data_IF_517176832367
#
_entry.id   IF_517176832367
#
_cell.length_a   1.000
_cell.length_b   1.000
_cell.length_c   1.000
_cell.angle_alpha   90.00
_cell.angle_beta   90.00
_cell.angle_gamma   90.00
#
_symmetry.space_group_name_H-M   'P 1'
#
loop_
_entity.id
_entity.type
_entity.pdbx_description
1 polymer ?
#
# COMPACT_ATOMS: atom_id res chain seq x y z
N UNK A 1 30.75 45.52 -45.37
CA UNK A 1 30.09 45.17 -44.46
C UNK A 1 28.40 44.70 -44.01
N UNK A 2 28.00 43.81 -44.15
CA UNK A 2 28.10 42.56 -43.62
C UNK A 2 27.14 41.60 -44.21
N UNK A 3 26.99 40.45 -44.50
CA UNK A 3 25.81 39.71 -44.91
C UNK A 3 24.87 39.23 -43.53
N UNK A 4 23.61 39.42 -43.68
CA UNK A 4 22.82 38.20 -42.63
C UNK A 4 22.78 36.71 -43.19
N UNK A 5 22.65 35.96 -41.90
CA UNK A 5 22.54 34.84 -42.06
C UNK A 5 21.70 33.49 -42.96
N UNK A 6 22.09 32.34 -43.24
CA UNK A 6 21.23 31.59 -43.38
C UNK A 6 20.60 31.05 -42.23
N UNK A 7 19.41 30.57 -42.36
CA UNK A 7 18.64 30.35 -41.02
C UNK A 7 18.45 28.61 -42.13
N UNK A 8 19.25 27.41 -41.38
CA UNK A 8 18.77 26.08 -41.86
C UNK A 8 17.69 25.72 -40.68
N UNK A 9 16.59 25.51 -41.57
CA UNK A 9 15.90 24.51 -41.15
C UNK A 9 16.27 22.57 -40.85
N UNK A 10 16.35 22.38 -39.95
CA UNK A 10 16.80 21.11 -39.49
C UNK A 10 15.52 20.36 -39.12
N UNK A 11 14.24 20.09 -40.15
CA UNK A 11 13.82 18.72 -39.61
C UNK A 11 14.34 17.43 -39.70
N UNK A 12 14.12 17.21 -38.18
CA UNK A 12 14.34 15.54 -37.92
C UNK A 12 12.88 15.02 -37.73
N UNK A 13 12.44 14.50 -38.55
CA UNK A 13 11.52 13.47 -38.42
C UNK A 13 12.00 12.37 -38.01
N UNK A 14 11.45 12.04 -37.02
CA UNK A 14 11.97 10.67 -36.10
C UNK A 14 11.06 9.62 -36.59
N UNK A 15 11.66 8.96 -37.06
CA UNK A 15 10.86 7.62 -37.82
C UNK A 15 10.88 6.97 -36.32
N UNK A 16 9.56 6.86 -36.49
CA UNK A 16 8.71 6.07 -35.35
C UNK A 16 8.66 4.18 -35.85
N UNK A 17 9.71 3.79 -35.48
CA UNK A 17 9.39 2.29 -35.36
C UNK A 17 8.75 1.58 -34.55
N UNK A 18 7.64 1.09 -34.85
CA UNK A 18 6.59 0.41 -34.15
C UNK A 18 6.93 -0.93 -34.39
N UNK A 19 8.03 -1.23 -33.60
CA UNK A 19 8.21 -2.77 -32.81
C UNK A 19 7.13 -2.92 -31.60
N UNK A 20 6.22 -4.13 -31.58
CA UNK A 20 5.84 -5.17 -32.23
C UNK A 20 4.42 -5.81 -31.04
N UNK A 21 3.88 -6.26 -31.91
CA UNK A 21 2.45 -7.31 -31.56
C UNK A 21 3.14 -8.54 -30.75
N UNK A 22 3.26 -8.55 -29.49
CA UNK A 22 3.30 -10.16 -28.56
C UNK A 22 2.16 -10.56 -28.43
N UNK A 23 1.76 -11.78 -29.74
CA UNK A 23 1.23 -12.60 -30.14
C UNK A 23 1.38 -13.41 -28.41
N UNK A 24 0.19 -13.22 -27.69
CA UNK A 24 0.62 -15.04 -26.42
C UNK A 24 -0.09 -16.39 -27.15
N UNK A 25 0.21 -17.39 -27.88
CA UNK A 25 -0.29 -18.32 -28.04
C UNK A 25 -0.69 -19.24 -26.93
N UNK A 26 -2.02 -19.16 -27.00
CA UNK A 26 -3.11 -20.03 -25.94
C UNK A 26 -2.55 -21.41 -26.62
N UNK A 27 -2.10 -22.11 -25.59
CA UNK A 27 -1.40 -23.68 -25.77
C UNK A 27 -2.56 -24.24 -25.25
N UNK A 28 -3.56 -24.25 -25.50
CA UNK A 28 -4.85 -25.20 -25.06
C UNK A 28 -3.51 -26.67 -24.90
N UNK A 29 -3.95 -27.44 -24.23
CA UNK A 29 -3.54 -28.91 -24.13
C UNK A 29 -4.66 -29.43 -23.19
N UNK A 30 -5.43 -30.73 -23.62
CA UNK A 30 -6.54 -31.17 -23.66
C UNK A 30 -6.08 -32.50 -22.77
N UNK A 31 -7.49 -32.91 -21.84
CA UNK A 31 -7.65 -34.01 -21.57
C UNK A 31 -7.33 -34.32 -19.66
N UNK A 32 -8.52 -34.39 -19.09
CA UNK A 32 -9.25 -35.66 -18.67
C UNK A 32 -8.77 -36.65 -17.35
N UNK A 33 -9.62 -36.83 -16.79
CA UNK A 33 -9.45 -37.43 -15.37
C UNK A 33 -10.44 -37.17 -14.64
N UNK A 34 -11.87 -38.08 -15.06
CA UNK A 34 -12.43 -38.02 -13.60
C UNK A 34 -11.60 -38.95 -12.40
N UNK A 35 -11.91 -38.78 -11.68
CA UNK A 35 -11.27 -39.58 -10.25
C UNK A 35 -11.53 -38.72 -9.16
N UNK A 36 -12.51 -39.20 -8.03
CA UNK A 36 -13.17 -39.32 -7.08
C UNK A 36 -12.29 -38.74 -5.86
N UNK A 37 -12.28 -38.35 -4.95
CA UNK A 37 -12.07 -38.00 -3.60
C UNK A 37 -11.33 -36.43 -2.95
N UNK A 38 -12.43 -36.25 -2.61
CA UNK A 38 -11.66 -34.99 -1.61
C UNK A 38 -11.61 -35.02 -0.14
N UNK A 39 -10.23 -35.43 -0.10
CA UNK A 39 -9.12 -35.16 1.12
C UNK A 39 -8.86 -34.24 1.32
N UNK A 40 -9.57 -33.31 2.04
CA UNK A 40 -9.36 -32.24 2.78
C UNK A 40 -8.18 -32.54 3.29
N UNK A 41 -6.73 -32.19 3.06
CA UNK A 41 -5.60 -31.63 3.33
C UNK A 41 -5.42 -30.56 4.28
N UNK A 42 -6.33 -31.23 5.57
CA UNK A 42 -5.87 -30.76 6.66
C UNK A 42 -4.42 -31.22 7.03
N UNK A 43 -3.70 -30.02 7.51
CA UNK A 43 -1.92 -30.44 7.95
C UNK A 43 -0.62 -30.36 7.10
N UNK A 44 0.07 -29.59 6.86
CA UNK A 44 1.35 -29.19 7.53
C UNK A 44 1.60 -28.11 8.33
N UNK A 45 1.38 -28.76 9.84
CA UNK A 45 1.72 -28.25 11.52
C UNK A 45 3.45 -27.84 10.81
N UNK A 46 3.45 -26.73 9.70
CA UNK A 46 4.84 -26.51 9.86
C UNK A 46 4.89 -25.33 11.24
N UNK A 47 5.48 -26.45 12.13
CA UNK A 47 5.72 -26.06 13.82
C UNK A 47 7.44 -25.56 13.95
N UNK A 48 7.24 -23.92 13.28
CA UNK A 48 8.07 -23.08 13.68
C UNK A 48 8.04 -23.05 14.79
N UNK A 49 9.02 -23.47 15.33
CA UNK A 49 9.21 -22.57 16.71
C UNK A 49 9.52 -21.54 16.86
N UNK A 50 7.84 -21.18 17.60
CA UNK A 50 7.54 -19.83 17.49
C UNK A 50 8.24 -19.68 18.95
N UNK A 51 9.15 -18.78 19.22
CA UNK A 51 9.46 -18.53 20.68
C UNK A 51 8.27 -17.99 21.51
N UNK A 52 7.95 -18.44 22.61
CA UNK A 52 7.05 -18.09 23.35
C UNK A 52 7.07 -16.73 23.52
N UNK A 53 6.45 -15.89 22.92
CA UNK A 53 5.74 -14.54 23.48
C UNK A 53 5.62 -13.74 21.91
N UNK A 54 5.94 -15.05 20.62
CA UNK A 54 5.60 -14.36 19.87
C UNK A 54 4.03 -14.08 19.07
N UNK A 55 3.07 -13.39 19.03
CA UNK A 55 1.83 -13.29 18.50
C UNK A 55 2.50 -13.15 16.78
N UNK A 56 2.72 -14.22 16.37
CA UNK A 56 2.46 -14.85 14.72
C UNK A 56 0.96 -14.45 14.59
N UNK A 57 0.43 -13.20 13.67
CA UNK A 57 -0.96 -13.19 13.34
C UNK A 57 -0.43 -13.83 11.91
N UNK A 58 -1.76 -15.19 12.30
CA UNK A 58 -1.43 -15.74 10.49
C UNK A 58 -2.32 -14.61 9.69
N UNK A 59 -3.26 -14.02 9.90
CA UNK A 59 -3.99 -13.36 9.43
C UNK A 59 -3.85 -12.42 8.38
N UNK A 60 -2.91 -11.85 8.60
CA UNK A 60 -2.52 -10.81 7.82
C UNK A 60 -2.08 -10.75 6.56
N UNK A 61 -2.65 -11.07 5.76
CA UNK A 61 -2.87 -11.23 4.21
C UNK A 61 -4.42 -10.79 3.32
N UNK A 62 -5.26 -11.19 3.20
CA UNK A 62 -6.85 -10.78 2.69
C UNK A 62 -7.38 -9.80 3.35
N UNK A 63 -7.01 -8.91 4.22
CA UNK A 63 -7.49 -7.84 4.29
C UNK A 63 -7.51 -6.47 4.05
N UNK A 64 -6.32 -6.02 3.25
CA UNK A 64 -5.13 -4.95 3.16
C UNK A 64 -6.10 -4.05 2.17
N UNK A 65 -6.50 -2.73 2.95
CA UNK A 65 -7.00 -1.57 1.59
C UNK A 65 -5.86 -1.24 0.77
N UNK A 66 -6.29 -1.88 -0.49
CA UNK A 66 -5.24 -1.71 -2.31
C UNK A 66 -6.46 -0.67 -3.30
N UNK A 67 -6.50 0.28 -2.99
CA UNK A 67 -7.17 1.27 -4.04
C UNK A 67 -6.45 1.05 -5.40
N UNK A 68 -7.24 0.97 -6.24
CA UNK A 68 -6.79 1.57 -7.53
C UNK A 68 -5.46 2.24 -7.57
N UNK A 69 -4.78 2.58 -8.70
CA UNK A 69 -4.19 3.77 -8.44
C UNK A 69 -4.84 5.37 -8.75
N UNK A 70 -4.47 6.31 -7.80
CA UNK A 70 -5.07 7.53 -7.78
C UNK A 70 -6.33 7.57 -7.34
N UNK A 71 -7.04 6.54 -7.22
CA UNK A 71 -8.25 6.47 -6.35
C UNK A 71 -8.46 6.42 -4.77
N UNK A 72 -9.13 7.87 -4.61
CA UNK A 72 -9.40 8.18 -3.22
C UNK A 72 -10.56 7.44 -2.47
N UNK A 73 -10.23 6.71 -1.28
CA UNK A 73 -10.97 6.65 -0.44
C UNK A 73 -10.98 7.02 0.97
N UNK A 74 -12.11 7.04 1.46
CA UNK A 74 -12.02 7.71 2.95
C UNK A 74 -11.97 6.88 3.52
N UNK A 75 -11.25 7.00 4.82
CA UNK A 75 -11.42 6.07 5.92
C UNK A 75 -11.70 6.85 7.13
N UNK A 76 -11.24 5.88 7.98
CA UNK A 76 -11.36 6.23 9.78
C UNK A 76 -10.24 5.82 10.04
N UNK A 77 -9.79 6.04 11.02
CA UNK A 77 -8.37 5.72 11.54
C UNK A 77 -8.81 4.99 13.09
N UNK A 78 -8.43 3.83 13.48
CA UNK A 78 -9.06 3.30 14.12
C UNK A 78 -7.49 2.94 15.63
N UNK A 79 -6.46 2.98 14.90
CA UNK A 79 -5.19 2.66 15.54
C UNK A 79 -4.31 2.30 14.68
N UNK A 80 -3.11 1.81 15.40
CA UNK A 80 -1.48 2.02 14.92
C UNK A 80 -0.63 1.68 15.44
N UNK A 81 0.11 0.27 15.05
CA UNK A 81 1.16 -0.40 15.83
C UNK A 81 2.94 -0.41 14.85
N UNK A 82 3.50 -0.08 15.68
CA UNK A 82 4.60 -0.69 15.30
C UNK A 82 5.71 -1.68 14.96
N UNK A 83 5.68 -2.23 13.85
CA UNK A 83 5.75 -3.80 14.24
C UNK A 83 6.95 -4.26 12.72
N UNK A 84 7.69 -5.28 12.73
CA UNK A 84 8.16 -6.07 12.05
C UNK A 84 7.90 -6.84 10.77
N UNK A 85 8.08 -6.21 9.31
CA UNK A 85 7.12 -7.09 8.27
C UNK A 85 8.73 -8.05 8.07
N UNK A 86 8.56 -9.84 7.81
CA UNK A 86 9.55 -9.92 7.56
C UNK A 86 8.63 -11.19 6.31
N UNK A 87 9.98 -11.62 5.08
CA UNK A 87 9.34 -12.64 4.04
C UNK A 87 9.88 -13.76 4.69
N UNK A 88 9.22 -14.70 4.42
CA UNK A 88 9.50 -16.07 4.97
C UNK A 88 9.63 -16.55 3.61
N UNK A 89 10.49 -16.96 2.94
CA UNK A 89 10.77 -17.75 1.66
C UNK A 89 10.43 -19.20 1.28
N UNK A 90 10.41 -19.92 2.35
CA UNK A 90 9.82 -21.46 2.40
C UNK A 90 8.00 -21.51 1.80
N UNK A 91 7.57 -20.39 2.77
CA UNK A 91 5.90 -19.87 2.90
C UNK A 91 5.66 -19.00 1.75
N UNK A 92 6.12 -18.23 1.23
CA UNK A 92 6.07 -17.34 0.37
C UNK A 92 5.06 -15.78 0.61
N UNK A 93 4.89 -15.47 1.76
CA UNK A 93 4.31 -14.63 2.23
C UNK A 93 4.66 -14.05 3.86
N UNK A 94 4.33 -12.97 4.07
CA UNK A 94 4.91 -11.83 4.92
C UNK A 94 4.50 -12.26 6.21
N UNK A 95 5.21 -12.52 7.56
CA UNK A 95 4.60 -12.38 8.71
C UNK A 95 5.15 -11.03 9.57
N UNK A 96 4.79 -10.85 10.43
CA UNK A 96 4.60 -9.84 11.51
C UNK A 96 5.40 -10.09 12.70
N UNK A 97 5.74 -9.09 13.21
CA UNK A 97 6.17 -9.13 14.57
C UNK A 97 6.21 -8.28 15.14
N UNK A 98 6.16 -8.00 16.56
CA UNK A 98 6.19 -6.88 17.52
C UNK A 98 7.59 -6.66 17.81
N UNK A 99 8.72 -7.54 18.02
CA UNK A 99 10.20 -7.37 18.25
C UNK A 99 10.68 -7.92 16.86
N UNK A 100 11.72 -7.53 16.77
CA UNK A 100 12.89 -7.48 15.67
C UNK A 100 13.24 -8.90 15.94
N UNK A 101 12.81 -9.91 14.75
CA UNK A 101 13.27 -11.57 14.78
C UNK A 101 14.54 -12.10 14.79
N UNK A 102 15.30 -12.95 15.58
CA UNK A 102 16.60 -13.38 15.50
C UNK A 102 16.61 -14.32 14.93
N UNK A 103 15.74 -14.68 13.62
CA UNK A 103 16.26 -16.01 12.84
C UNK A 103 16.76 -15.34 11.76
N UNK A 104 17.62 -16.15 10.76
CA UNK A 104 18.18 -16.34 9.73
C UNK A 104 17.34 -16.44 8.47
N UNK A 105 16.21 -17.32 8.98
CA UNK A 105 15.54 -17.61 7.57
C UNK A 105 14.39 -16.88 7.42
N UNK A 106 14.60 -15.90 8.16
CA UNK A 106 13.68 -14.66 7.46
C UNK A 106 14.37 -13.72 6.48
N UNK A 107 13.99 -13.32 5.53
CA UNK A 107 14.18 -12.29 4.22
C UNK A 107 13.79 -10.42 4.99
N UNK A 108 14.31 -9.62 4.40
CA UNK A 108 13.78 -8.67 3.67
C UNK A 108 12.85 -7.69 5.50
N UNK A 109 13.63 -8.32 6.36
CA UNK A 109 13.31 -7.84 7.81
C UNK A 109 13.14 -6.39 7.88
N UNK A 110 11.98 -5.56 7.80
CA UNK A 110 12.04 -4.55 7.63
C UNK A 110 11.10 -3.62 9.17
N UNK A 111 10.99 -2.27 9.38
CA UNK A 111 9.90 -1.80 10.33
C UNK A 111 9.12 -1.07 9.76
N UNK A 112 7.99 -1.26 10.23
CA UNK A 112 7.13 -0.94 9.08
C UNK A 112 5.73 -0.43 10.87
N UNK A 113 4.99 0.70 9.55
CA UNK A 113 4.07 1.07 10.67
C UNK A 113 2.41 0.17 10.11
N UNK A 114 1.43 -0.46 10.70
CA UNK A 114 0.39 -1.76 10.36
C UNK A 114 -0.80 -0.42 10.97
N UNK A 115 -1.12 0.21 9.92
CA UNK A 115 -2.17 0.88 10.47
C UNK A 115 -3.75 0.41 10.21
N UNK A 116 -4.54 0.06 11.42
CA UNK A 116 -6.14 0.09 11.42
C UNK A 116 -6.90 0.94 10.97
N UNK A 117 -7.91 0.55 9.64
CA UNK A 117 -8.71 1.23 9.08
C UNK A 117 -10.15 1.31 9.32
N UNK A 118 -10.75 1.81 9.28
CA UNK A 118 -12.05 1.72 8.48
C UNK A 118 -12.76 2.44 7.21
N UNK A 119 -13.10 1.50 6.40
CA UNK A 119 -13.62 2.30 4.94
C UNK A 119 -14.81 2.34 4.86
N UNK A 120 -15.63 2.47 5.12
CA UNK A 120 -17.13 2.34 4.98
C UNK A 120 -17.62 0.77 5.03
N UNK A 121 -17.00 -0.29 4.74
CA UNK A 121 -17.26 -1.61 4.32
C UNK A 121 -16.58 -2.66 5.30
N UNK A 122 -15.21 -1.93 6.19
CA UNK A 122 -15.32 -3.04 7.14
C UNK A 122 -13.98 -2.52 7.30
N UNK A 123 -13.49 -2.97 8.53
CA UNK A 123 -12.36 -2.93 9.23
C UNK A 123 -10.88 -3.38 8.17
N UNK A 124 -9.92 -2.64 7.97
CA UNK A 124 -8.83 -2.99 6.66
C UNK A 124 -7.65 -2.42 7.49
N UNK A 125 -6.24 -2.78 6.62
CA UNK A 125 -4.70 -2.95 7.03
C UNK A 125 -4.15 -2.04 5.79
N UNK A 126 -3.61 -0.65 6.27
CA UNK A 126 -2.72 -0.14 5.42
C UNK A 126 -1.37 -0.25 6.48
N UNK A 127 0.01 -1.01 5.65
CA UNK A 127 1.20 -1.20 6.16
C UNK A 127 2.08 0.15 5.47
N UNK A 128 2.94 0.93 6.32
CA UNK A 128 2.97 2.13 6.05
C UNK A 128 4.90 1.79 6.30
N UNK A 129 5.24 2.55 5.49
CA UNK A 129 7.13 2.62 5.66
C UNK A 129 7.28 4.19 6.45
N UNK A 130 8.09 3.97 7.25
CA UNK A 130 8.47 5.62 7.81
C UNK A 130 8.43 6.60 6.91
N UNK A 131 8.51 7.09 5.83
CA UNK A 131 8.63 8.19 5.30
C UNK A 131 6.65 8.65 4.98
N UNK A 132 6.15 7.22 4.96
CA UNK A 132 4.27 7.10 4.33
C UNK A 132 4.18 7.34 5.98
N UNK A 133 4.77 7.15 6.88
CA UNK A 133 3.84 7.33 8.36
C UNK A 133 4.27 8.83 9.07
N UNK A 134 5.29 9.29 8.69
CA UNK A 134 5.43 10.36 8.88
C UNK A 134 4.04 11.62 7.70
N UNK A 135 4.25 11.11 6.61
CA UNK A 135 2.89 11.80 6.21
C UNK A 135 1.88 11.80 6.45
N UNK A 136 1.58 10.25 6.80
CA UNK A 136 0.26 10.30 7.49
C UNK A 136 -0.24 11.15 8.97
N UNK A 137 1.14 11.18 10.04
CA UNK A 137 1.25 12.07 11.21
C UNK A 137 0.65 13.12 11.09
N UNK A 138 1.47 14.05 9.93
CA UNK A 138 1.09 15.48 9.73
C UNK A 138 -0.42 15.51 9.26
N UNK A 139 -0.83 14.66 8.29
CA UNK A 139 -2.71 14.90 8.21
C UNK A 139 -3.28 14.47 9.39
N UNK A 140 -2.86 13.87 10.09
CA UNK A 140 -3.47 12.90 11.60
C UNK A 140 -3.74 14.68 12.49
N UNK A 141 -2.11 14.69 12.77
CA UNK A 141 -2.41 15.83 13.63
C UNK A 141 -3.48 17.17 13.25
N UNK A 142 -2.92 17.46 11.93
CA UNK A 142 -4.22 18.71 11.32
C UNK A 142 -5.51 17.88 11.22
N UNK A 143 -5.75 16.77 11.10
CA UNK A 143 -7.19 16.13 11.40
C UNK A 143 -7.70 16.69 12.81
N UNK A 144 -6.95 16.28 14.13
CA UNK A 144 -6.87 16.01 15.45
C UNK A 144 -7.45 17.97 15.44
N UNK A 145 -6.51 18.79 14.96
CA UNK A 145 -6.54 19.77 15.24
C UNK A 145 -7.88 20.88 14.71
N UNK A 146 -7.94 20.21 13.75
CA UNK A 146 -9.11 20.97 12.67
C UNK A 146 -10.28 20.18 12.46
N UNK A 147 -10.44 18.90 12.57
CA UNK A 147 -11.48 18.52 11.77
C UNK A 147 -11.15 17.86 10.56
N UNK A 148 -12.43 17.29 9.93
CA UNK A 148 -12.38 16.60 8.37
C UNK A 148 -12.80 15.41 8.29
N UNK A 149 -12.25 15.22 7.15
CA UNK A 149 -12.43 13.55 6.50
C UNK A 149 -10.74 13.47 5.78
N UNK A 150 -10.27 12.34 6.44
CA UNK A 150 -9.10 11.68 6.11
C UNK A 150 -9.34 10.73 4.18
N UNK A 151 -8.76 10.90 3.68
CA UNK A 151 -8.92 10.35 2.47
C UNK A 151 -7.29 9.65 2.13
N UNK A 152 -7.49 8.56 1.63
CA UNK A 152 -6.44 7.76 1.05
C UNK A 152 -6.30 7.13 -0.11
N UNK A 153 -5.36 7.35 -0.89
CA UNK A 153 -5.36 7.04 -2.00
C UNK A 153 -3.54 6.37 -2.18
N UNK A 154 -3.35 5.77 -3.40
CA UNK A 154 -2.17 5.30 -3.86
C UNK A 154 -1.42 5.86 -5.32
N UNK A 155 -0.53 6.59 -5.62
CA UNK A 155 -0.03 7.40 -6.32
C UNK A 155 1.22 6.94 -6.70
N UNK A 156 1.41 6.16 -7.92
CA UNK A 156 2.55 6.33 -8.56
C UNK A 156 3.66 7.16 -8.78
N UNK A 157 5.14 6.74 -8.10
CA UNK A 157 6.15 7.71 -7.78
C UNK A 157 7.21 7.09 -8.33
N UNK A 158 7.72 7.41 -9.73
CA UNK A 158 8.47 6.58 -10.60
C UNK A 158 8.49 5.03 -10.50
N UNK A 159 9.13 4.33 -10.21
CA UNK A 159 8.92 2.66 -10.16
C UNK A 159 7.52 2.07 -9.63
N UNK A 160 7.47 2.83 -8.06
CA UNK A 160 6.92 2.37 -7.33
C UNK A 160 5.28 2.84 -6.62
N UNK A 161 4.47 2.40 -6.10
CA UNK A 161 3.49 3.45 -6.00
C UNK A 161 3.79 3.46 -4.49
N UNK A 162 3.25 4.81 -4.03
CA UNK A 162 3.02 5.57 -2.86
C UNK A 162 1.83 5.36 -1.92
N UNK A 163 2.01 5.49 -0.65
CA UNK A 163 0.54 5.43 0.00
C UNK A 163 0.58 7.02 0.54
N UNK A 164 -0.10 7.81 0.21
CA UNK A 164 -0.61 8.94 0.65
C UNK A 164 -2.04 9.16 1.09
N UNK A 165 -1.90 10.15 2.02
CA UNK A 165 -2.82 10.71 3.23
C UNK A 165 -3.34 12.39 2.46
N UNK A 166 -4.38 12.19 2.41
CA UNK A 166 -5.39 13.99 2.37
C UNK A 166 -6.93 14.16 3.28
N UNK A 167 -6.35 15.52 4.28
CA UNK A 167 -7.27 15.79 4.57
C UNK A 167 -8.22 16.75 3.78
N UNK A 168 -9.61 16.63 3.81
CA UNK A 168 -10.83 17.36 3.33
C UNK A 168 -10.96 17.92 4.72
N UNK A 169 -10.96 18.88 4.90
CA UNK A 169 -11.44 19.89 6.01
C UNK A 169 -12.93 19.99 6.21
N UNK A 170 -13.57 20.08 6.95
CA UNK A 170 -14.50 20.56 6.91
C UNK A 170 -15.32 21.98 7.26
N UNK A 171 -15.57 22.84 5.72
CA UNK A 171 -16.00 23.71 5.62
C UNK A 171 -15.12 25.18 5.96
N UNK A 172 -13.99 24.90 5.24
CA UNK A 172 -12.80 26.10 4.92
C UNK A 172 -13.64 27.04 4.55
N UNK A 173 -14.68 27.62 4.92
CA UNK A 173 -14.69 29.09 4.03
C UNK A 173 -13.48 29.97 3.65
N UNK A 174 -13.20 30.20 2.51
CA UNK A 174 -11.88 30.87 2.63
C UNK A 174 -12.20 32.71 3.00
N UNK A 175 -11.14 32.65 4.60
CA UNK A 175 -11.18 33.79 5.27
C UNK A 175 -11.12 33.25 6.58
N UNK A 176 -12.24 32.54 6.69
CA UNK A 176 -12.50 31.51 8.36
C UNK A 176 -11.33 31.78 9.17
N UNK A 177 -11.58 32.36 10.13
CA UNK A 177 -9.87 31.88 11.21
C UNK A 177 -10.57 30.60 11.82
N UNK A 178 -8.87 30.02 11.71
CA UNK A 178 -8.54 28.35 11.64
C UNK A 178 -8.92 28.35 13.09
N UNK A 179 -10.35 27.66 13.48
CA UNK A 179 -11.43 27.01 14.71
C UNK A 179 -10.37 25.76 15.19
N UNK A 180 -9.61 25.68 16.28
CA UNK A 180 -8.99 24.65 16.78
C UNK A 180 -10.41 24.03 17.45
N UNK A 181 -10.57 22.59 16.92
CA UNK A 181 -11.71 21.59 17.74
C UNK A 181 -11.30 21.46 19.10
N UNK A 182 -11.68 21.15 19.77
CA UNK A 182 -11.46 20.69 21.12
C UNK A 182 -12.15 18.62 20.97
N UNK A 183 -11.46 18.01 21.61
CA UNK A 183 -11.41 16.48 21.49
C UNK A 183 -13.07 16.55 22.02
N UNK A 184 -13.55 17.66 23.25
CA UNK A 184 -15.32 17.57 23.42
C UNK A 184 -15.45 18.05 22.06
N UNK A 185 -15.43 18.49 20.99
CA UNK A 185 -16.23 18.78 19.80
C UNK A 185 -16.60 18.01 19.18
N UNK A 186 -16.15 16.23 19.23
CA UNK A 186 -16.64 15.60 18.55
C UNK A 186 -17.31 13.96 19.16
N UNK A 187 -17.84 14.23 20.18
CA UNK A 187 -18.76 13.47 20.51
C UNK A 187 -20.00 13.50 20.49
#
# INVERSE_FOLDING_TARGET
MTKPAEETDFDVEAEFDSESELEYDLKSNSESGLGSDSEIRTGTNISIPVPSGITVSPLIGHNYLKPAQDEKVFIQVLDFKKMYACWLPGLRYTLYFDEEPKTEELKRIRQIVLLEVYDGNGKRLIELNDEEFEQFEMVYDMFSTYGGEIWFYRQKTGRRLRKNFWLKQKNAKPGDPIRKYNLSDMV
#
